data_IF_123235098568
#
_entry.id   IF_123235098568
#
_cell.length_a   1.000
_cell.length_b   1.000
_cell.length_c   1.000
_cell.angle_alpha   90.00
_cell.angle_beta   90.00
_cell.angle_gamma   90.00
#
_symmetry.space_group_name_H-M   'P 1'
#
loop_
_entity.id
_entity.type
_entity.pdbx_description
1 polymer ?
#
# COMPACT_ATOMS: atom_id res chain seq x y z
N UNK A 1 -19.34 8.46 -3.60
CA UNK A 1 -18.74 7.51 -4.14
C UNK A 1 -19.42 6.16 -4.22
N UNK A 2 -19.67 5.67 -5.49
CA UNK A 2 -20.45 4.44 -5.69
C UNK A 2 -20.18 2.99 -4.59
N UNK A 3 -21.63 2.27 -4.50
CA UNK A 3 -21.27 1.24 -3.69
C UNK A 3 -20.20 0.22 -4.03
N UNK A 4 -20.41 -0.37 -5.29
CA UNK A 4 -19.05 -0.96 -5.82
C UNK A 4 -17.52 -0.53 -5.71
N UNK A 5 -17.48 0.35 -6.03
CA UNK A 5 -16.10 1.25 -5.43
C UNK A 5 -15.71 1.00 -4.34
N UNK A 6 -16.33 1.71 -3.64
CA UNK A 6 -16.55 1.37 -1.88
C UNK A 6 -16.25 -0.23 -1.60
N UNK A 7 -16.63 -0.88 -1.65
CA UNK A 7 -16.44 -2.48 -1.44
C UNK A 7 -15.62 -2.80 -2.24
N UNK A 8 -15.00 -2.95 -3.14
CA UNK A 8 -14.24 -3.03 -4.28
C UNK A 8 -12.57 -2.28 -3.02
N UNK A 9 -12.74 -1.11 -3.09
CA UNK A 9 -11.53 -0.42 -2.11
C UNK A 9 -11.46 -1.36 -0.94
N UNK A 10 -12.60 -1.45 0.23
CA UNK A 10 -12.57 -2.62 0.94
C UNK A 10 -12.10 -4.34 0.44
N UNK A 11 -12.07 -4.35 -0.22
CA UNK A 11 -11.60 -6.07 -0.49
C UNK A 11 -9.98 -5.66 -0.83
N UNK A 12 -9.84 -4.32 -1.28
CA UNK A 12 -8.22 -4.25 -1.69
C UNK A 12 -7.77 -4.12 -0.39
N UNK A 13 -8.17 -3.42 0.35
CA UNK A 13 -7.61 -3.15 2.13
C UNK A 13 -7.41 -4.92 2.82
N UNK A 14 -8.63 -5.02 2.05
CA UNK A 14 -8.04 -6.92 2.85
C UNK A 14 -7.15 -7.78 2.47
N UNK A 15 -7.24 -7.61 1.14
CA UNK A 15 -5.86 -8.33 0.28
C UNK A 15 -4.42 -7.90 1.09
N UNK A 16 -4.52 -5.81 0.79
CA UNK A 16 -3.83 -5.93 1.01
C UNK A 16 -2.63 -6.17 2.62
N UNK A 17 -3.84 -6.14 3.22
CA UNK A 17 -3.49 -6.89 4.77
C UNK A 17 -2.82 -8.41 4.64
N UNK A 18 -3.85 -9.38 3.97
CA UNK A 18 -3.58 -10.43 3.84
C UNK A 18 -1.78 -10.53 3.35
N UNK A 19 -1.22 -9.58 2.39
CA UNK A 19 0.18 -9.93 1.86
C UNK A 19 1.12 -9.31 2.38
N UNK A 20 0.59 -8.19 3.42
CA UNK A 20 1.25 -7.70 4.32
C UNK A 20 1.59 -9.36 5.75
N UNK A 21 0.65 -9.64 6.10
CA UNK A 21 0.82 -10.35 7.11
C UNK A 21 1.68 -11.39 6.69
N UNK A 22 1.22 -12.72 5.42
CA UNK A 22 2.42 -13.17 5.04
C UNK A 22 4.10 -12.50 4.94
N UNK A 23 4.48 -11.26 4.61
CA UNK A 23 5.62 -10.86 4.99
C UNK A 23 5.82 -11.01 6.13
N UNK A 24 5.28 -10.45 6.91
CA UNK A 24 5.73 -10.36 8.54
C UNK A 24 5.57 -11.33 9.52
N UNK A 25 4.98 -12.35 9.01
CA UNK A 25 4.93 -13.72 9.53
C UNK A 25 5.87 -14.61 9.26
N UNK A 26 6.90 -13.81 8.43
CA UNK A 26 8.07 -14.90 7.60
C UNK A 26 8.80 -14.77 8.25
N UNK A 27 10.32 -15.61 8.25
CA UNK A 27 11.39 -15.39 9.06
C UNK A 27 12.69 -14.53 8.47
N UNK A 28 12.42 -14.31 7.16
CA UNK A 28 12.94 -13.52 6.55
C UNK A 28 11.91 -12.52 5.52
N UNK A 29 12.13 -10.88 5.84
CA UNK A 29 11.43 -9.68 5.35
C UNK A 29 11.26 -9.78 4.15
N UNK A 30 13.37 -9.70 3.66
CA UNK A 30 13.34 -9.47 2.37
C UNK A 30 13.28 -10.26 1.23
N UNK A 31 13.14 -11.72 1.77
CA UNK A 31 13.04 -13.16 1.29
C UNK A 31 11.63 -12.76 1.00
N UNK A 32 10.91 -12.96 1.80
CA UNK A 32 9.42 -12.50 1.44
C UNK A 32 8.83 -11.59 0.75
N UNK A 33 9.29 -10.27 0.84
CA UNK A 33 9.16 -8.94 -0.11
C UNK A 33 9.44 -9.07 -1.23
N UNK A 34 10.55 -9.71 -1.80
CA UNK A 34 11.07 -9.84 -3.16
C UNK A 34 9.78 -11.26 -3.58
N UNK A 35 9.71 -12.38 -2.80
CA UNK A 35 8.47 -12.98 -3.51
C UNK A 35 6.96 -12.75 -3.28
N UNK A 36 6.85 -11.64 -2.51
CA UNK A 36 5.69 -11.29 -3.37
C UNK A 36 5.44 -10.45 -4.18
N UNK A 37 6.43 -9.81 -4.62
CA UNK A 37 6.77 -8.41 -5.83
C UNK A 37 7.13 -9.46 -6.87
N UNK A 38 7.65 -10.73 -7.04
CA UNK A 38 8.22 -11.65 -8.30
C UNK A 38 6.76 -12.09 -8.29
N UNK A 39 5.98 -12.59 -7.12
CA UNK A 39 4.47 -13.79 -7.34
C UNK A 39 3.83 -12.39 -8.32
N UNK A 40 3.79 -11.36 -8.35
CA UNK A 40 2.57 -10.73 -9.21
C UNK A 40 3.03 -10.94 -10.83
N UNK A 41 4.01 -11.30 -11.05
CA UNK A 41 4.29 -11.49 -12.63
C UNK A 41 3.91 -12.41 -13.37
N UNK A 42 3.04 -13.37 -12.95
CA UNK A 42 2.50 -14.76 -13.80
C UNK A 42 1.08 -13.73 -13.83
N UNK A 43 0.66 -13.40 -12.63
CA UNK A 43 -0.96 -12.53 -13.40
C UNK A 43 -0.90 -11.10 -14.02
N UNK A 44 0.43 -10.46 -13.86
CA UNK A 44 0.61 -9.27 -14.96
C UNK A 44 0.48 -9.73 -16.23
N UNK A 45 1.46 -10.96 -16.56
CA UNK A 45 1.28 -11.38 -17.52
C UNK A 45 -0.10 -11.71 -18.56
N UNK A 46 -0.31 -12.45 -17.37
CA UNK A 46 -2.27 -13.41 -18.26
C UNK A 46 -3.11 -11.78 -18.25
N UNK A 47 -3.03 -10.57 -17.50
CA UNK A 47 -3.90 -9.46 -17.42
C UNK A 47 -3.52 -8.67 -18.89
N UNK A 48 -1.87 -8.70 -19.29
CA UNK A 48 -1.73 -8.05 -20.47
C UNK A 48 -1.87 -9.05 -21.92
N UNK A 49 -2.53 -10.30 -21.66
CA UNK A 49 -2.62 -11.11 -22.89
C UNK A 49 -4.56 -11.38 -22.71
N UNK A 50 -4.62 -10.61 -21.99
CA UNK A 50 -6.23 -10.57 -22.25
C UNK A 50 -6.95 -9.31 -22.34
N UNK A 51 -5.95 -8.19 -22.02
CA UNK A 51 -6.52 -6.48 -21.99
C UNK A 51 -5.76 -5.84 -23.11
N UNK A 52 -6.26 -4.72 -23.73
CA UNK A 52 -5.01 -4.14 -24.23
C UNK A 52 -4.13 -3.74 -23.34
N UNK A 53 -3.04 -3.16 -24.85
CA UNK A 53 -2.09 -2.37 -23.70
C UNK A 53 -2.61 -1.39 -23.42
N UNK A 54 -1.84 -0.63 -22.65
CA UNK A 54 -2.47 1.20 -21.94
C UNK A 54 -2.18 2.41 -23.31
N UNK A 55 -2.88 3.11 -23.36
CA UNK A 55 -2.55 4.44 -24.13
C UNK A 55 -1.43 4.68 -24.28
N UNK A 56 -0.78 5.34 -25.09
CA UNK A 56 0.57 6.21 -25.19
C UNK A 56 1.22 6.93 -24.21
N UNK A 57 -0.12 7.75 -24.47
CA UNK A 57 -0.21 8.76 -23.43
C UNK A 57 0.08 8.40 -21.96
N UNK A 58 -0.51 7.43 -21.87
CA UNK A 58 0.17 6.99 -19.90
C UNK A 58 1.21 6.38 -19.97
N UNK A 59 2.14 6.55 -21.34
CA UNK A 59 3.48 5.70 -20.74
C UNK A 59 4.51 6.24 -19.64
N UNK A 60 4.55 7.79 -19.82
CA UNK A 60 5.16 9.20 -19.10
C UNK A 60 4.92 8.48 -17.30
N UNK A 61 3.66 8.20 -17.15
CA UNK A 61 3.21 8.08 -15.80
C UNK A 61 3.40 6.62 -15.54
N UNK A 62 3.30 5.48 -16.10
CA UNK A 62 4.09 4.04 -16.06
C UNK A 62 5.76 4.02 -15.57
N UNK A 63 6.08 5.08 -16.10
CA UNK A 63 7.68 4.84 -16.34
C UNK A 63 7.98 5.44 -14.99
N UNK A 64 7.41 6.50 -14.69
CA UNK A 64 7.74 7.52 -13.44
C UNK A 64 6.97 6.83 -12.21
N UNK A 65 5.60 6.17 -12.16
CA UNK A 65 5.59 5.08 -11.11
C UNK A 65 6.32 4.07 -10.70
N UNK A 66 6.74 3.28 -12.11
CA UNK A 66 7.92 2.05 -11.26
C UNK A 66 9.07 2.29 -11.18
N UNK A 67 9.59 4.03 -11.34
CA UNK A 67 10.78 4.21 -10.82
C UNK A 67 10.15 4.96 -9.32
N UNK A 68 9.33 5.16 -8.67
CA UNK A 68 8.95 5.65 -7.22
C UNK A 68 9.10 4.45 -6.70
N UNK A 69 7.95 3.50 -7.37
CA UNK A 69 7.62 2.27 -6.68
C UNK A 69 9.19 1.12 -6.31
N UNK A 70 9.93 1.36 -7.18
CA UNK A 70 11.09 0.75 -6.83
C UNK A 70 12.07 1.71 -5.69
N UNK A 71 12.20 2.82 -5.99
CA UNK A 71 11.96 4.09 -4.41
C UNK A 71 11.54 3.52 -3.17
N UNK A 72 10.08 2.96 -3.74
CA UNK A 72 9.69 3.07 -2.45
C UNK A 72 10.42 1.71 -1.63
N UNK A 73 9.94 1.10 -2.29
CA UNK A 73 10.64 -0.70 -1.54
C UNK A 73 12.21 -0.60 -0.92
N UNK A 74 12.81 0.28 -1.70
CA UNK A 74 13.90 -0.34 -0.96
C UNK A 74 14.20 0.66 0.36
N UNK A 75 13.17 2.42 0.07
CA UNK A 75 13.38 3.21 1.30
C UNK A 75 12.67 2.57 2.06
N UNK A 76 11.78 1.81 1.83
CA UNK A 76 10.97 1.22 3.53
C UNK A 76 11.78 0.23 3.73
N UNK A 77 11.94 -0.58 3.68
CA UNK A 77 13.03 -1.42 3.82
C UNK A 77 14.23 -1.15 4.85
N UNK A 78 15.07 -0.01 3.97
CA UNK A 78 15.59 0.76 4.76
C UNK A 78 15.66 1.19 5.78
N UNK A 79 14.29 1.91 6.16
CA UNK A 79 13.70 2.43 7.03
C UNK A 79 13.40 1.03 8.44
N UNK A 80 12.90 0.23 8.18
CA UNK A 80 12.85 -0.60 8.88
C UNK A 80 13.82 -1.31 9.22
N UNK A 81 15.17 -1.25 9.04
CA UNK A 81 16.66 -1.83 9.52
C UNK A 81 16.92 -0.86 10.31
N UNK A 82 16.73 0.76 9.73
CA UNK A 82 16.93 1.94 10.81
C UNK A 82 15.98 1.69 11.94
N UNK A 83 14.88 1.49 12.09
CA UNK A 83 13.82 2.42 13.39
C UNK A 83 12.68 1.16 13.53
N UNK A 84 12.13 0.83 15.13
CA UNK A 84 11.07 0.04 15.08
C UNK A 84 9.81 0.34 14.23
N UNK A 85 9.43 -0.93 13.94
CA UNK A 85 8.22 -1.09 13.46
C UNK A 85 7.10 -0.39 14.08
N UNK A 86 7.25 -0.09 15.01
CA UNK A 86 5.88 0.69 15.75
C UNK A 86 6.26 2.83 15.61
N UNK A 87 7.09 2.98 14.79
CA UNK A 87 7.12 4.08 14.58
C UNK A 87 7.47 4.25 13.31
N UNK A 88 7.77 3.55 12.41
CA UNK A 88 8.30 3.45 11.01
C UNK A 88 6.83 3.33 9.92
N UNK A 89 6.25 2.05 10.70
CA UNK A 89 4.88 2.11 10.03
C UNK A 89 3.95 2.96 9.96
N UNK A 90 3.76 3.73 11.15
CA UNK A 90 2.04 4.48 11.44
C UNK A 90 2.94 6.31 10.72
N UNK A 91 4.10 6.14 10.58
CA UNK A 91 4.36 7.76 9.60
C UNK A 91 4.49 7.17 8.22
N UNK A 92 5.32 6.16 7.82
CA UNK A 92 4.87 5.89 6.49
C UNK A 92 3.62 5.68 5.73
N UNK A 93 2.71 5.44 6.45
CA UNK A 93 0.96 5.12 6.44
C UNK A 93 0.43 6.39 6.21
N UNK A 94 0.30 6.35 7.56
CA UNK A 94 -0.32 7.64 7.51
C UNK A 94 -0.21 8.80 7.38
N UNK A 95 1.29 9.43 6.69
CA UNK A 95 1.64 11.10 5.91
C UNK A 95 1.27 10.66 4.19
N UNK A 96 0.98 9.07 3.71
CA UNK A 96 0.65 9.08 2.01
C UNK A 96 -0.65 9.63 2.15
N UNK A 97 -1.85 9.29 2.32
CA UNK A 97 -3.05 9.76 2.03
C UNK A 97 -3.22 11.20 2.83
N UNK A 98 -2.30 11.93 3.50
CA UNK A 98 -2.71 12.75 3.75
C UNK A 98 -1.76 14.14 2.99
N UNK A 99 -0.69 13.43 2.65
CA UNK A 99 -0.06 14.27 1.43
C UNK A 99 -1.38 14.20 0.08
N UNK A 100 -1.84 13.29 -0.28
CA UNK A 100 -2.80 12.87 -1.32
C UNK A 100 -3.77 13.85 -1.27
N UNK A 101 -4.31 14.05 0.33
CA UNK A 101 -5.69 14.68 0.29
C UNK A 101 -4.88 16.52 0.44
N UNK A 102 -4.12 16.77 0.94
CA UNK A 102 -3.84 18.17 0.52
C UNK A 102 -3.08 18.39 -0.88
N UNK A 103 -2.82 17.63 -1.46
CA UNK A 103 -2.01 17.38 -2.81
C UNK A 103 -3.14 17.94 -3.92
N UNK A 104 -4.65 16.80 -3.88
CA UNK A 104 -5.62 16.92 -4.17
C UNK A 104 -6.54 18.28 -4.33
N UNK A 105 -6.78 18.84 -2.90
CA UNK A 105 -7.23 19.87 -2.54
C UNK A 105 -6.70 20.98 -3.16
N UNK A 106 -5.31 21.47 -3.40
CA UNK A 106 -4.41 22.76 -3.74
C UNK A 106 -3.98 22.00 -5.37
N UNK A 107 -3.68 21.47 -5.88
CA UNK A 107 -3.29 21.13 -7.01
C UNK A 107 -4.37 20.24 -7.80
N UNK A 108 -5.37 19.29 -7.63
CA UNK A 108 -5.69 18.43 -8.28
C UNK A 108 -7.26 19.43 -8.17
N UNK A 109 -7.58 20.31 -7.62
CA UNK A 109 -9.15 21.62 -7.31
C UNK A 109 -10.41 20.68 -6.49
N UNK A 110 -9.77 19.54 -6.13
CA UNK A 110 -10.65 18.54 -5.34
C UNK A 110 -11.29 19.48 -4.47
N UNK A 111 -13.01 19.44 -4.37
CA UNK A 111 -13.62 19.81 -3.04
C UNK A 111 -13.91 18.62 -2.50
N UNK A 112 -14.01 18.55 -1.15
CA UNK A 112 -14.35 17.76 -0.15
C UNK A 112 -15.09 18.16 0.78
N UNK A 113 -16.37 17.36 1.45
CA UNK A 113 -17.46 18.26 1.88
C UNK A 113 -16.54 18.06 3.63
N UNK A 114 -17.13 18.93 5.05
CA UNK A 114 -17.05 18.04 5.69
C UNK A 114 -16.79 16.53 6.39
N UNK A 115 -17.81 16.28 5.78
CA UNK A 115 -18.19 14.73 6.14
C UNK A 115 -16.90 13.80 5.77
N UNK A 116 -16.08 14.04 4.32
CA UNK A 116 -15.15 13.47 3.82
C UNK A 116 -13.73 14.11 4.37
N UNK A 117 -13.32 15.32 4.57
CA UNK A 117 -12.32 15.58 5.53
C UNK A 117 -12.65 15.02 6.87
N UNK A 118 -13.23 14.80 7.70
CA UNK A 118 -13.72 14.27 8.95
C UNK A 118 -13.33 12.75 8.93
N UNK A 119 -13.88 12.29 7.60
CA UNK A 119 -13.41 10.46 7.18
C UNK A 119 -12.26 10.51 7.41
N UNK A 120 -11.14 11.54 6.51
CA UNK A 120 -10.26 10.97 6.55
C UNK A 120 -9.18 11.76 7.22
N UNK A 121 -9.54 12.50 8.29
CA UNK A 121 -8.72 12.91 9.43
C UNK A 121 -8.97 11.38 10.39
N UNK A 122 -10.16 10.93 10.77
CA UNK A 122 -10.21 9.55 11.71
C UNK A 122 -9.52 8.72 11.26
N UNK A 123 -9.42 8.40 10.10
CA UNK A 123 -8.62 7.45 9.53
C UNK A 123 -7.63 7.62 9.65
N UNK A 124 -6.66 8.51 9.31
CA UNK A 124 -5.51 8.81 9.38
C UNK A 124 -4.74 9.26 11.06
N UNK A 125 -6.23 9.93 11.62
CA UNK A 125 -5.30 10.10 13.29
C UNK A 125 -5.60 8.37 13.48
N UNK A 126 -6.41 7.63 13.54
CA UNK A 126 -6.15 6.06 13.72
C UNK A 126 -4.79 5.27 13.37
N UNK A 127 -4.31 5.54 12.52
CA UNK A 127 -3.26 5.33 12.12
C UNK A 127 -1.87 5.99 12.88
N UNK A 128 -1.86 6.87 13.21
CA UNK A 128 -0.46 7.70 13.85
C UNK A 128 -0.53 7.40 15.55
N UNK A 129 -2.16 7.36 15.96
CA UNK A 129 -2.44 6.63 17.26
C UNK A 129 -1.84 5.30 17.41
N UNK A 130 -1.21 4.39 16.44
CA UNK A 130 -0.81 3.53 16.77
C UNK A 130 0.75 3.87 16.99
N UNK A 131 1.35 5.56 16.53
CA UNK A 131 2.75 5.69 16.75
C UNK A 131 2.60 5.64 18.55
N UNK A 132 1.72 5.97 19.07
CA UNK A 132 2.15 6.22 20.97
C UNK A 132 2.39 4.94 21.23
N UNK A 133 2.26 3.91 21.03
CA UNK A 133 2.65 2.13 21.68
C UNK A 133 4.04 2.29 21.80
N UNK A 134 4.41 1.48 23.11
CA UNK A 134 5.76 1.53 23.36
C UNK A 134 6.69 0.69 22.43
N UNK A 135 7.74 1.94 21.97
CA UNK A 135 8.82 0.96 21.52
C UNK A 135 10.00 1.20 22.30
N UNK A 136 10.23 0.05 21.37
CA UNK A 136 11.46 -1.37 22.48
C UNK A 136 12.68 -1.26 22.89
N UNK A 137 12.89 0.17 22.45
CA UNK A 137 14.20 0.61 22.81
C UNK A 137 13.90 2.25 23.73
N UNK A 138 12.61 2.94 23.85
CA UNK A 138 12.07 4.02 24.30
C UNK A 138 12.88 5.35 23.48
N UNK A 139 13.31 5.60 22.43
CA UNK A 139 14.10 6.52 22.07
C UNK A 139 13.47 6.49 20.70
N UNK A 140 13.17 7.61 20.27
CA UNK A 140 12.52 8.30 18.84
C UNK A 140 13.72 8.33 17.86
N UNK A 141 14.07 7.02 16.89
CA UNK A 141 15.41 7.72 16.23
C UNK A 141 14.43 8.19 14.99
N UNK A 142 15.24 9.30 15.13
CA UNK A 142 14.86 10.86 13.95
C UNK A 142 15.08 10.64 12.24
N UNK A 143 16.19 10.04 12.81
CA UNK A 143 16.35 9.26 11.00
C UNK A 143 15.37 7.82 10.43
N UNK A 144 14.86 7.46 11.46
CA UNK A 144 13.69 6.41 10.86
C UNK A 144 12.52 6.69 10.77
N UNK A 145 12.05 8.15 11.60
CA UNK A 145 10.96 9.07 11.06
C UNK A 145 11.24 9.67 9.87
N UNK A 146 12.79 10.05 9.36
CA UNK A 146 12.97 11.14 8.37
C UNK A 146 12.58 10.22 7.39
N UNK A 147 12.73 8.74 7.46
CA UNK A 147 13.25 7.93 6.13
C UNK A 147 11.88 7.52 5.90
N UNK A 148 11.08 7.27 7.25
CA UNK A 148 9.42 6.72 6.92
C UNK A 148 8.60 7.75 6.29
N UNK A 149 8.80 9.00 6.64
CA UNK A 149 7.82 10.10 5.84
C UNK A 149 8.23 10.44 4.61
N UNK A 150 9.88 9.94 3.98
CA UNK A 150 10.04 9.68 3.03
C UNK A 150 9.16 9.08 2.00
N UNK A 151 9.23 7.65 2.21
CA UNK A 151 8.65 6.27 1.88
C UNK A 151 6.77 7.33 2.09
N UNK A 152 6.52 7.58 3.13
CA UNK A 152 4.74 8.45 2.63
C UNK A 152 4.76 9.42 1.56
N UNK A 153 6.02 10.02 1.06
CA UNK A 153 5.94 11.00 0.42
C UNK A 153 5.98 9.69 -1.14
N UNK A 154 6.16 8.99 -1.55
CA UNK A 154 6.44 8.09 -2.39
C UNK A 154 5.17 7.49 -2.47
N UNK A 155 4.78 6.88 -1.26
CA UNK A 155 3.15 6.31 -1.18
C UNK A 155 2.61 7.57 -2.16
N UNK A 156 2.14 8.65 -1.70
CA UNK A 156 1.82 9.57 -2.14
C UNK A 156 1.77 9.98 -3.87
N UNK A 157 3.17 9.65 -4.15
CA UNK A 157 3.58 10.32 -5.30
C UNK A 157 3.25 9.39 -6.58
N UNK A 158 3.34 7.90 -6.27
CA UNK A 158 3.01 6.58 -7.21
C UNK A 158 1.52 7.00 -7.00
N UNK A 159 0.71 7.11 -6.00
CA UNK A 159 -0.62 7.11 -5.85
C UNK A 159 -1.03 7.99 -7.11
N UNK A 160 -0.63 9.26 -6.82
CA UNK A 160 -1.16 10.65 -7.38
C UNK A 160 -0.52 10.44 -9.10
N UNK A 161 0.75 9.75 -9.58
CA UNK A 161 1.36 9.52 -10.50
C UNK A 161 0.06 8.59 -10.96
N UNK A 162 -0.15 7.31 -10.48
CA UNK A 162 -1.35 6.43 -11.07
C UNK A 162 -2.13 6.50 -11.18
N UNK A 163 -2.61 7.65 -10.48
CA UNK A 163 -4.34 8.32 -10.96
C UNK A 163 -4.40 9.03 -11.84
N UNK A 164 -3.23 9.67 -12.08
CA UNK A 164 -3.38 10.78 -13.46
C UNK A 164 -3.26 9.49 -14.61
N UNK A 165 -2.22 8.74 -14.39
CA UNK A 165 -1.95 8.11 -15.68
C UNK A 165 -3.23 6.62 -16.16
N UNK A 166 -3.62 6.22 -15.12
CA UNK A 166 -4.69 5.29 -15.11
C UNK A 166 -5.51 5.86 -16.11
N UNK A 167 -6.50 7.20 -15.78
CA UNK A 167 -7.49 7.66 -16.58
C UNK A 167 -7.05 7.49 -17.95
N UNK A 168 -5.78 8.36 -18.24
CA UNK A 168 -5.07 7.72 -19.66
C UNK A 168 -5.05 6.86 -20.38
N UNK A 169 -4.85 5.16 -19.60
CA UNK A 169 -4.38 4.48 -19.99
C UNK A 169 -5.68 3.47 -20.98
N UNK A 170 -6.93 4.07 -21.14
CA UNK A 170 -8.30 3.39 -21.32
C UNK A 170 -8.48 1.93 -20.62
N UNK A 171 -7.44 1.12 -19.97
CA UNK A 171 -7.76 0.09 -18.87
C UNK A 171 -6.63 0.27 -17.88
N UNK A 172 -7.63 0.45 -16.59
CA UNK A 172 -6.60 0.81 -15.77
C UNK A 172 -5.83 -0.84 -15.21
N UNK A 173 -6.58 -2.03 -14.73
CA UNK A 173 -5.61 -3.34 -15.31
C UNK A 173 -4.56 -3.51 -16.05
N UNK A 174 -4.82 -3.45 -17.46
CA UNK A 174 -3.32 -3.61 -17.71
C UNK A 174 -2.22 -2.69 -17.95
N UNK A 175 -2.71 -1.45 -17.27
CA UNK A 175 -1.61 -0.31 -16.65
C UNK A 175 -0.88 -0.39 -15.54
N UNK A 176 -1.66 -0.57 -14.90
CA UNK A 176 -1.00 -1.49 -13.44
C UNK A 176 0.02 -2.51 -13.83
N UNK A 177 -0.52 -3.83 -14.55
CA UNK A 177 0.08 -5.03 -15.32
C UNK A 177 1.22 -4.55 -15.62
N UNK A 178 1.42 -3.70 -16.06
CA UNK A 178 3.06 -3.25 -16.91
C UNK A 178 4.09 -2.86 -15.78
N UNK A 179 3.30 -1.77 -14.98
CA UNK A 179 3.95 -1.27 -13.75
C UNK A 179 4.71 -2.66 -12.72
N UNK A 180 3.50 -3.50 -12.28
CA UNK A 180 3.50 -4.63 -11.57
C UNK A 180 4.53 -5.76 -12.24
N UNK A 181 4.38 -5.92 -13.53
CA UNK A 181 5.67 -6.81 -14.19
C UNK A 181 6.77 -5.72 -13.79
N UNK A 182 7.15 -4.76 -14.58
CA UNK A 182 8.52 -4.23 -14.21
C UNK A 182 9.29 -4.02 -12.68
N UNK A 183 8.73 -3.62 -12.02
CA UNK A 183 8.54 -3.61 -10.51
C UNK A 183 9.48 -5.13 -10.65
N UNK A 184 8.39 -6.38 -10.25
CA UNK A 184 8.45 -7.49 -10.18
C UNK A 184 9.47 -8.28 -10.65
N UNK A 185 9.86 -7.99 -12.07
CA UNK A 185 11.42 -8.42 -12.36
C UNK A 185 12.39 -7.65 -11.93
N UNK A 186 12.17 -6.05 -11.78
CA UNK A 186 13.85 -5.14 -11.46
C UNK A 186 13.98 -5.20 -9.87
N UNK A 187 13.11 -5.64 -9.16
CA UNK A 187 13.64 -5.29 -7.57
C UNK A 187 13.58 -6.60 -6.93
N UNK A 188 13.30 -7.69 -7.48
CA UNK A 188 13.81 -8.98 -6.75
C UNK A 188 15.77 -9.01 -7.20
N UNK A 189 15.92 -8.38 -8.30
CA UNK A 189 17.18 -8.90 -9.15
C UNK A 189 18.53 -7.43 -8.52
N UNK A 190 17.43 -6.23 -8.03
CA UNK A 190 18.70 -5.64 -6.78
C UNK A 190 18.79 -5.67 -5.90
N UNK A 191 17.44 -6.56 -5.06
CA UNK A 191 17.27 -7.18 -3.92
C UNK A 191 18.74 -8.47 -3.77
N UNK A 192 18.30 -9.41 -5.09
CA UNK A 192 19.67 -10.17 -4.85
C UNK A 192 20.71 -10.00 -4.94
N UNK A 193 21.29 -8.65 -5.55
CA UNK A 193 22.55 -7.63 -5.30
C UNK A 193 22.77 -7.51 -3.94
N UNK A 194 22.08 -7.33 -3.02
CA UNK A 194 22.19 -6.86 -2.00
C UNK A 194 22.21 -8.52 -0.61
N UNK A 195 21.51 -9.33 -0.86
CA UNK A 195 21.63 -10.50 -0.28
C UNK A 195 21.85 -11.72 -1.17
N UNK A 196 22.84 -12.27 -1.99
CA UNK A 196 23.26 -13.01 -2.50
C UNK A 196 22.06 -14.60 -2.54
N UNK A 197 21.75 -15.36 -3.36
CA UNK A 197 21.05 -16.49 -2.93
C UNK A 197 19.73 -16.22 -2.66
N UNK A 198 18.83 -15.07 -2.69
CA UNK A 198 17.63 -14.70 -2.40
C UNK A 198 16.55 -15.67 -3.37
N UNK A 199 16.86 -14.96 -4.36
CA UNK A 199 15.98 -15.77 -5.60
C UNK A 199 15.78 -16.96 -5.58
N UNK A 200 17.01 -17.87 -5.49
CA UNK A 200 17.12 -19.56 -5.29
C UNK A 200 16.37 -19.99 -3.86
N UNK A 201 16.20 -19.34 -3.03
CA UNK A 201 15.27 -19.30 -1.72
C UNK A 201 14.01 -19.26 -1.91
N UNK A 202 13.35 -18.66 -2.88
CA UNK A 202 12.18 -18.34 -2.96
C UNK A 202 11.28 -19.59 -3.31
N UNK A 203 11.32 -20.56 -4.22
CA UNK A 203 10.87 -21.83 -4.71
C UNK A 203 10.82 -22.44 -3.46
N UNK A 204 11.85 -22.26 -1.98
CA UNK A 204 11.84 -23.36 -0.98
C UNK A 204 11.59 -22.77 0.04
N UNK A 205 11.55 -21.82 0.23
CA UNK A 205 10.80 -20.85 1.69
C UNK A 205 9.80 -19.94 1.60
N UNK A 206 9.52 -19.39 0.22
CA UNK A 206 8.85 -18.37 0.67
C UNK A 206 7.36 -18.72 -0.87
N UNK A 207 7.11 -19.96 -0.56
CA UNK A 207 5.99 -20.15 -1.49
C UNK A 207 4.81 -19.32 -1.58
N UNK A 208 4.18 -19.51 -0.18
CA UNK A 208 3.36 -18.66 -0.16
C UNK A 208 3.12 -17.23 0.17
N UNK A 209 4.39 -16.59 0.00
CA UNK A 209 4.36 -15.17 -0.41
C UNK A 209 4.28 -14.81 -1.94
N UNK A 210 5.24 -16.54 -2.34
CA UNK A 210 4.90 -15.64 -4.07
C UNK A 210 3.33 -15.84 -4.72
N UNK A 211 3.09 -17.17 -4.25
CA UNK A 211 1.82 -17.50 -5.01
C UNK A 211 0.66 -16.80 -4.49
N UNK A 212 0.22 -16.66 -3.14
CA UNK A 212 -0.94 -15.83 -2.02
C UNK A 212 -0.69 -14.48 -1.63
N UNK A 213 0.56 -14.01 -1.76
CA UNK A 213 1.17 -12.60 -1.53
C UNK A 213 1.33 -11.91 -2.98
N UNK A 214 1.79 -12.91 -4.14
CA UNK A 214 2.27 -12.30 -5.11
C UNK A 214 0.82 -11.83 -5.83
N UNK A 215 -0.39 -12.62 -5.93
CA UNK A 215 -1.76 -12.45 -6.34
C UNK A 215 -2.56 -11.60 -5.24
N UNK A 216 -2.57 -11.72 -3.90
CA UNK A 216 -2.96 -10.83 -3.21
C UNK A 216 -2.46 -9.38 -3.45
N UNK A 217 -1.11 -8.70 -3.34
CA UNK A 217 -0.51 -7.41 -3.93
C UNK A 217 -1.00 -6.93 -5.23
N UNK A 218 -1.00 -7.45 -6.12
CA UNK A 218 -1.46 -7.37 -7.70
C UNK A 218 -2.93 -7.07 -7.52
N UNK A 219 -3.44 -7.87 -6.88
CA UNK A 219 -4.97 -7.70 -7.04
C UNK A 219 -5.48 -6.37 -6.16
N UNK A 220 -4.95 -6.19 -5.10
CA UNK A 220 -5.32 -5.13 -4.02
C UNK A 220 -4.83 -4.31 -4.68
N UNK A 221 -3.47 -3.66 -5.38
CA UNK A 221 -3.53 -2.47 -6.32
C UNK A 221 -4.20 -2.05 -7.32
N UNK A 222 -3.82 -3.23 -8.48
CA UNK A 222 -5.38 -3.38 -9.50
C UNK A 222 -6.74 -2.75 -9.32
N UNK A 223 -7.43 -3.06 -8.22
CA UNK A 223 -8.19 -2.53 -8.02
C UNK A 223 -8.50 -0.92 -7.57
N UNK A 224 -6.79 -0.63 -6.68
CA UNK A 224 -6.87 0.76 -6.07
C UNK A 224 -6.67 1.56 -7.42
N UNK A 225 -6.01 0.99 -8.72
CA UNK A 225 -5.56 2.12 -9.60
C UNK A 225 -7.20 2.08 -10.48
N UNK A 226 -7.71 1.28 -10.59
CA UNK A 226 -9.13 1.00 -11.12
C UNK A 226 -9.64 2.03 -10.24
N UNK A 227 -10.11 1.92 -8.88
CA UNK A 227 -10.95 3.01 -8.28
C UNK A 227 -10.58 4.42 -8.21
N UNK A 228 -9.28 5.04 -8.43
CA UNK A 228 -8.78 6.09 -9.44
C UNK A 228 -9.64 6.63 -10.41
N UNK A 229 -9.90 5.84 -11.25
CA UNK A 229 -10.47 6.65 -12.38
C UNK A 229 -11.42 6.71 -11.78
N UNK A 230 -12.55 5.85 -10.80
CA UNK A 230 -13.72 6.36 -10.67
C UNK A 230 -14.43 7.31 -9.35
N UNK A 231 -13.37 7.26 -8.48
CA UNK A 231 -13.25 8.36 -7.60
C UNK A 231 -11.86 9.29 -6.88
N UNK A 232 -12.51 10.39 -6.51
CA UNK A 232 -11.48 11.02 -5.70
C UNK A 232 -10.08 10.26 -5.20
N UNK A 233 -9.07 10.57 -5.64
CA UNK A 233 -7.87 9.98 -5.25
C UNK A 233 -7.59 9.58 -3.33
N UNK A 234 -7.44 11.13 -3.26
CA UNK A 234 -7.65 11.44 -1.20
C UNK A 234 -8.57 10.36 -1.04
N UNK A 235 -10.00 9.83 -1.69
CA UNK A 235 -11.05 9.29 -0.59
C UNK A 235 -10.81 7.76 -1.07
N UNK A 236 -9.81 7.62 -1.90
CA UNK A 236 -9.76 6.21 -2.22
C UNK A 236 -8.15 5.31 -1.49
N UNK A 237 -6.91 6.09 -1.17
CA UNK A 237 -6.05 6.53 -0.38
C UNK A 237 -6.69 6.31 0.97
N UNK A 238 -7.48 7.23 1.65
CA UNK A 238 -7.39 7.40 2.76
C UNK A 238 -8.15 5.95 2.96
N UNK A 239 -9.59 5.18 2.62
CA UNK A 239 -10.22 4.00 2.44
C UNK A 239 -9.32 3.12 2.54
N UNK A 240 -8.70 2.75 2.17
CA UNK A 240 -7.31 1.82 1.64
C UNK A 240 -7.08 1.26 2.98
N UNK A 241 -6.61 2.63 3.65
CA UNK A 241 -5.83 2.69 5.21
C UNK A 241 -6.54 1.64 6.02
N UNK A 242 -7.84 1.58 5.77
CA UNK A 242 -8.63 0.30 6.41
C UNK A 242 -8.33 -1.08 6.93
N UNK A 243 -7.39 -1.19 5.67
CA UNK A 243 -6.28 -2.29 6.27
C UNK A 243 -5.61 -2.91 7.34
N UNK A 244 -4.95 -1.68 7.72
CA UNK A 244 -4.64 -1.69 9.20
C UNK A 244 -5.65 -2.43 10.50
N UNK A 245 -7.20 -2.56 10.22
CA UNK A 245 -8.07 -3.33 11.08
C UNK A 245 -7.92 -4.95 10.57
N UNK A 246 -8.00 -4.92 9.32
CA UNK A 246 -7.98 -6.25 8.81
C UNK A 246 -6.33 -6.85 9.50
N UNK A 247 -5.21 -6.16 9.60
CA UNK A 247 -3.99 -6.36 9.53
C UNK A 247 -4.11 -6.74 11.68
N UNK A 248 -4.94 -6.01 12.42
CA UNK A 248 -4.73 -6.23 13.17
C UNK A 248 -5.45 -7.51 13.30
N UNK A 249 -6.52 -7.65 12.78
CA UNK A 249 -7.13 -9.06 13.43
C UNK A 249 -6.65 -10.25 12.87
N UNK A 250 -6.07 -10.07 11.52
CA UNK A 250 -5.00 -10.82 11.52
C UNK A 250 -3.65 -11.29 12.45
N UNK A 251 -3.76 -10.21 12.76
CA UNK A 251 -2.09 -10.57 13.50
C UNK A 251 -2.77 -11.10 15.27
N UNK A 252 -3.88 -10.84 15.57
CA UNK A 252 -4.48 -11.20 16.72
C UNK A 252 -4.77 -12.97 16.47
N UNK A 253 -5.45 -13.19 15.64
CA UNK A 253 -6.01 -13.90 15.46
C UNK A 253 -5.16 -15.60 15.07
N UNK A 254 -4.45 -14.99 13.83
CA UNK A 254 -3.01 -15.74 13.17
C UNK A 254 -1.48 -15.86 13.56
N UNK A 255 -1.15 -14.66 14.21
CA UNK A 255 -0.37 -14.20 14.50
C UNK A 255 0.28 -14.15 16.16
N UNK A 256 -1.21 -14.31 17.20
CA UNK A 256 -0.98 -14.71 18.01
C UNK A 256 -0.81 -13.75 19.04
N UNK A 257 -0.99 -12.41 18.67
CA UNK A 257 -0.47 -10.89 18.79
C UNK A 257 -1.29 -10.56 20.10
N UNK A 258 -0.65 -10.06 21.11
CA UNK A 258 -1.15 -9.83 22.29
C UNK A 258 -2.39 -8.27 21.85
N UNK A 259 -3.70 -8.74 22.33
CA UNK A 259 -4.52 -7.60 22.16
C UNK A 259 -4.43 -6.45 23.27
N UNK A 260 -4.58 -5.14 22.73
CA UNK A 260 -4.76 -4.00 23.46
C UNK A 260 -5.79 -3.23 23.26
N UNK A 261 -5.74 -2.25 24.04
CA UNK A 261 -6.97 -0.98 24.18
C UNK A 261 -6.46 0.06 23.00
N UNK A 262 -5.71 0.33 22.75
CA UNK A 262 -4.88 0.90 21.65
C UNK A 262 -5.36 0.40 20.30
N UNK A 263 -5.34 -0.84 20.09
CA UNK A 263 -5.45 -1.47 18.95
C UNK A 263 -7.07 -1.67 18.89
N UNK A 264 -7.92 -1.48 19.88
CA UNK A 264 -9.75 -0.87 19.71
C UNK A 264 -9.80 0.55 19.43
N UNK A 265 -9.07 1.10 19.82
CA UNK A 265 -9.22 2.46 19.50
C UNK A 265 -8.89 2.51 17.89
N UNK A 266 -8.20 2.38 17.37
CA UNK A 266 -7.33 2.56 15.61
C UNK A 266 -8.32 2.02 14.99
N UNK A 267 -8.61 0.57 15.42
CA UNK A 267 -9.87 0.08 14.77
C UNK A 267 -11.61 0.70 14.59
N UNK A 268 -11.68 1.57 15.82
CA UNK A 268 -12.79 2.01 15.68
C UNK A 268 -12.56 3.18 14.75
N UNK A 269 -11.54 4.06 15.26
CA UNK A 269 -11.06 5.07 14.07
C UNK A 269 -11.54 5.26 13.20
N UNK A 270 -10.54 4.03 12.39
CA UNK A 270 -10.63 3.57 11.19
C UNK A 270 -12.02 3.36 10.77
N UNK A 271 -12.89 2.53 10.91
CA UNK A 271 -13.83 2.27 10.87
C UNK A 271 -15.10 2.64 10.41
N UNK A 272 -14.88 4.05 11.73
CA UNK A 272 -16.01 5.17 11.62
C UNK A 272 -15.53 5.87 10.77
N UNK A 273 -14.35 6.17 10.57
CA UNK A 273 -13.90 6.83 9.28
C UNK A 273 -14.73 6.44 8.01
N UNK A 274 -14.47 4.87 7.82
CA UNK A 274 -14.99 4.66 6.68
C UNK A 274 -16.44 4.12 6.42
N UNK A 275 -17.14 4.80 7.58
CA UNK A 275 -18.37 4.47 7.41
C UNK A 275 -18.65 5.90 6.98
N UNK A 276 -18.06 6.78 7.71
CA UNK A 276 -18.59 8.43 7.71
C UNK A 276 -18.02 8.71 6.00
N UNK A 277 -17.11 7.95 5.76
CA UNK A 277 -16.77 8.20 3.91
C UNK A 277 -17.89 7.95 2.90
N UNK A 278 -18.52 6.22 3.21
CA UNK A 278 -19.49 5.73 3.09
C UNK A 278 -21.07 6.32 2.79
N UNK A 279 -21.01 7.21 3.92
CA UNK A 279 -22.48 7.93 4.22
C UNK A 279 -22.39 9.75 3.58
N UNK A 280 -21.22 9.76 3.47
CA UNK A 280 -21.01 11.28 2.34
C UNK A 280 -20.86 11.33 1.08
N UNK A 281 -21.14 9.95 1.05
CA UNK A 281 -21.14 9.72 -0.84
C UNK A 281 -22.07 9.43 -1.45
#
# INVERSE_FOLDING_TARGET
MTTTVFFAVILAALLHAVWNAIVKGGNDKRLNMAAVVMGSIPISLVVLAIFPFPAVESWGYIIASIAVQIAYHFILLYAYETGDLTQVYPIARGSGPLIVAMFSIFFLGEQFSLLQILAITMIVLGILVTAIGKQSNGKRNFQAAKLALITGCCIAGYSIIDALGAKLANNAFSYYAIIALSYGLIFPVLAERQSPGLIKRIPKEAKAAFFIGGNATFFAYAIIVWAFTQAPVALVTALRETSISFALIIGVFFLKEEFNWLKVVVVSMTVMGAVLLKLSA
#
